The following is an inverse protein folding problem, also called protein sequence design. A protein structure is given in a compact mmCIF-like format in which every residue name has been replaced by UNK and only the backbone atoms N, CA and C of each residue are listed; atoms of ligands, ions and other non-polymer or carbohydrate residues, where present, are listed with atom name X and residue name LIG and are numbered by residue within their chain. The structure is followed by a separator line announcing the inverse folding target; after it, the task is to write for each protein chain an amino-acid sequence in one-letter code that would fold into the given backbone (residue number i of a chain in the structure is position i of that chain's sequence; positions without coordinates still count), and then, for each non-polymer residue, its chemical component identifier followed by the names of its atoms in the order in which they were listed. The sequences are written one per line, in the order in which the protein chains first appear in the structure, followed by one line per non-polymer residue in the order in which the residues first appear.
data_IF_258076513285
#
_entry.id   IF_258076513285
#
_cell.length_a   1.000
_cell.length_b   1.000
_cell.length_c   1.000
_cell.angle_alpha   90.00
_cell.angle_beta   90.00
_cell.angle_gamma   90.00
#
_symmetry.space_group_name_H-M   'P 1'
#
loop_
_entity.id
_entity.type
_entity.pdbx_description
1 polymer ?
#
# COMPACT_ATOMS: atom_id res chain seq x y z
N UNK A 1 6.82 11.53 14.94
CA UNK A 1 7.63 12.60 14.56
C UNK A 1 8.48 11.94 13.18
N UNK A 2 9.29 10.99 13.16
CA UNK A 2 9.73 10.24 11.75
C UNK A 2 9.00 9.96 10.70
N UNK A 3 7.70 9.70 10.57
CA UNK A 3 7.33 10.08 9.71
C UNK A 3 6.23 11.42 9.15
N UNK A 4 6.30 12.42 9.65
CA UNK A 4 5.87 13.54 9.85
C UNK A 4 7.57 14.23 8.60
N UNK A 5 8.49 14.18 9.21
CA UNK A 5 10.01 14.67 8.41
C UNK A 5 10.55 14.03 7.47
N UNK A 6 10.29 12.65 7.14
CA UNK A 6 10.29 11.56 6.08
C UNK A 6 9.36 12.30 5.32
N UNK A 7 8.50 12.04 5.43
CA UNK A 7 7.38 11.63 4.18
C UNK A 7 6.71 13.66 3.65
N UNK A 8 6.66 14.36 4.82
CA UNK A 8 5.68 15.39 4.82
C UNK A 8 6.96 16.35 3.85
N UNK A 9 7.88 16.67 4.62
CA UNK A 9 8.94 17.58 4.91
C UNK A 9 10.32 17.40 3.82
N UNK A 10 10.56 15.93 3.49
CA UNK A 10 11.05 15.49 2.58
C UNK A 10 10.27 15.16 1.26
N UNK A 11 8.80 15.59 1.08
CA UNK A 11 8.27 16.07 -0.11
C UNK A 11 8.28 16.57 -0.48
N UNK A 12 7.56 17.87 0.64
CA UNK A 12 8.20 19.85 0.31
C UNK A 12 9.00 19.94 -0.33
N UNK A 13 10.54 19.81 0.60
CA UNK A 13 11.65 19.62 -0.34
C UNK A 13 12.18 19.27 -1.43
N UNK A 14 11.38 18.35 -2.02
CA UNK A 14 11.51 17.59 -3.07
C UNK A 14 10.68 18.12 -4.46
N UNK A 15 9.26 18.53 -3.91
CA UNK A 15 8.88 19.54 -4.72
C UNK A 15 8.97 21.14 -4.91
N UNK A 16 9.76 21.59 -4.03
CA UNK A 16 10.24 23.12 -4.46
C UNK A 16 11.69 22.67 -5.43
N UNK A 17 12.79 21.68 -4.95
CA UNK A 17 13.45 20.90 -6.28
C UNK A 17 13.14 20.84 -7.53
N UNK A 18 11.92 20.20 -7.40
CA UNK A 18 11.31 19.74 -8.63
C UNK A 18 11.05 21.26 -9.53
N UNK A 19 10.27 22.45 -8.56
CA UNK A 19 9.99 23.47 -9.16
C UNK A 19 10.82 24.59 -9.78
N UNK A 20 12.33 24.53 -9.12
CA UNK A 20 13.47 24.85 -9.05
C UNK A 20 13.88 24.77 -10.31
N UNK A 21 13.76 23.32 -10.96
CA UNK A 21 14.19 22.81 -12.09
C UNK A 21 13.38 22.51 -13.14
N UNK A 22 11.70 23.16 -12.80
CA UNK A 22 10.97 22.91 -14.12
C UNK A 22 10.23 21.64 -14.19
N UNK A 23 10.51 20.80 -13.26
CA UNK A 23 9.98 19.49 -13.40
C UNK A 23 8.49 19.56 -12.78
N UNK A 24 7.06 19.63 -13.39
CA UNK A 24 6.14 19.35 -13.00
C UNK A 24 4.90 18.14 -12.97
N UNK A 25 5.65 17.31 -12.81
CA UNK A 25 5.08 15.54 -12.96
C UNK A 25 5.80 14.86 -12.08
N UNK A 26 5.03 13.80 -11.27
CA UNK A 26 5.18 13.40 -10.34
C UNK A 26 3.86 12.00 -10.30
N UNK A 27 4.66 10.99 -10.31
CA UNK A 27 3.50 9.99 -9.50
C UNK A 27 3.96 9.74 -8.28
N UNK A 28 2.84 9.43 -7.53
CA UNK A 28 3.22 9.26 -6.22
C UNK A 28 2.61 8.12 -5.51
N UNK A 29 3.43 6.92 -4.33
CA UNK A 29 3.16 5.66 -3.67
C UNK A 29 2.47 6.47 -3.03
N UNK A 30 0.80 6.65 -2.70
CA UNK A 30 0.51 6.99 -1.84
C UNK A 30 -0.45 5.44 -1.02
N UNK A 31 -1.64 5.53 -0.66
CA UNK A 31 -2.17 4.18 0.25
C UNK A 31 -3.25 4.31 0.67
N UNK A 32 -4.07 3.00 0.73
CA UNK A 32 -5.44 2.95 1.50
C UNK A 32 -5.36 3.28 2.87
N UNK A 33 -4.31 3.56 3.54
CA UNK A 33 -4.64 3.74 5.30
C UNK A 33 -4.49 5.16 5.07
N UNK A 34 -5.18 6.58 3.99
CA UNK A 34 -5.64 7.20 3.94
C UNK A 34 -7.18 7.45 4.21
N UNK A 35 -7.99 6.67 3.99
CA UNK A 35 -9.40 6.08 4.30
C UNK A 35 -9.53 6.02 6.00
N UNK A 36 -8.46 5.22 6.55
CA UNK A 36 -8.87 4.41 7.73
C UNK A 36 -9.76 3.66 8.10
N UNK A 37 -10.73 3.74 8.92
CA UNK A 37 -11.64 2.27 8.80
C UNK A 37 -12.52 2.56 8.34
N UNK A 38 -12.98 1.58 7.34
CA UNK A 38 -14.01 1.70 6.03
C UNK A 38 -15.77 1.88 7.03
N UNK A 39 -15.75 2.93 5.86
CA UNK A 39 -17.87 3.35 6.17
C UNK A 39 -18.41 2.44 5.38
N UNK A 40 -17.97 1.81 4.16
CA UNK A 40 -18.77 1.19 3.17
C UNK A 40 -17.56 0.27 2.21
N UNK A 41 -17.96 -0.98 2.06
CA UNK A 41 -17.09 -1.55 0.68
C UNK A 41 -17.70 -2.46 -0.35
N UNK A 42 -17.13 -2.26 -1.20
CA UNK A 42 -15.70 -2.10 -1.78
C UNK A 42 -15.18 -0.10 -1.91
N UNK A 43 -13.98 -0.17 -1.40
CA UNK A 43 -13.25 1.36 -1.11
C UNK A 43 -13.31 2.04 -2.38
N UNK A 44 -13.96 2.69 -2.59
CA UNK A 44 -13.55 3.09 -4.13
C UNK A 44 -13.30 5.02 -3.42
N UNK A 45 -12.70 5.63 -4.81
CA UNK A 45 -12.10 6.96 -4.70
C UNK A 45 -12.61 8.03 -4.16
N UNK A 46 -14.16 8.21 -3.80
CA UNK A 46 -15.15 8.71 -3.40
C UNK A 46 -14.82 9.03 -1.09
N UNK A 47 -14.69 7.74 -0.63
CA UNK A 47 -14.77 7.34 0.41
C UNK A 47 -14.16 8.28 1.20
N UNK A 48 -14.44 8.67 2.22
CA UNK A 48 -14.17 9.72 3.26
C UNK A 48 -12.11 9.27 3.96
N UNK A 49 -11.59 10.21 3.74
CA UNK A 49 -10.20 10.12 3.96
C UNK A 49 -10.44 10.67 5.53
N UNK A 50 -10.26 9.30 6.34
CA UNK A 50 -10.06 9.69 7.88
C UNK A 50 -8.91 8.27 8.39
N UNK A 51 -7.43 9.06 8.29
CA UNK A 51 -6.50 8.40 8.67
C UNK A 51 -6.63 7.86 10.32
N UNK A 52 -6.55 6.67 10.92
CA UNK A 52 -6.23 6.01 12.11
C UNK A 52 -4.88 6.18 12.56
N UNK A 53 -4.02 6.50 12.05
CA UNK A 53 -2.29 5.96 12.32
C UNK A 53 -1.72 7.77 11.18
N UNK A 54 -0.39 7.45 12.23
CA UNK A 54 0.37 8.95 11.54
C UNK A 54 0.78 8.12 9.74
N UNK A 55 1.11 7.38 9.49
CA UNK A 55 1.64 7.49 8.48
C UNK A 55 0.21 7.39 7.34
N UNK A 56 -0.94 6.95 7.27
CA UNK A 56 -1.98 7.29 6.26
C UNK A 56 -2.40 8.54 6.46
N UNK A 57 -2.09 9.48 7.85
CA UNK A 57 -2.34 10.64 7.70
C UNK A 57 -1.28 11.48 6.95
N UNK A 58 -0.06 11.45 7.28
CA UNK A 58 1.09 11.99 6.15
C UNK A 58 0.86 11.65 4.96
N UNK A 59 0.64 10.69 4.38
CA UNK A 59 0.30 10.42 2.76
C UNK A 59 -0.98 11.20 1.97
N UNK A 60 -1.96 11.06 3.37
CA UNK A 60 -3.32 12.12 3.29
C UNK A 60 -3.05 13.74 2.87
N UNK A 61 -1.81 14.03 3.81
CA UNK A 61 -1.54 15.71 4.02
C UNK A 61 -0.32 15.88 2.61
N UNK A 62 0.30 14.85 2.27
CA UNK A 62 1.18 15.07 0.85
C UNK A 62 0.16 14.82 -0.41
N UNK A 63 -0.56 14.13 -0.71
CA UNK A 63 -2.27 14.61 -1.57
C UNK A 63 -2.76 15.35 -1.82
N UNK A 64 -3.25 16.23 -0.52
CA UNK A 64 -3.56 17.55 -0.18
C UNK A 64 -2.88 18.68 -0.65
N UNK A 65 -1.14 18.41 -0.21
CA UNK A 65 0.29 19.31 -1.10
C UNK A 65 -0.20 19.29 -2.15
N UNK A 66 -0.57 18.06 -2.98
CA UNK A 66 -0.24 17.91 -4.78
C UNK A 66 -1.52 18.78 -4.97
N UNK A 67 -2.62 18.71 -4.69
CA UNK A 67 -3.60 19.61 -4.75
C UNK A 67 -3.39 21.29 -5.08
N UNK A 68 -2.56 21.49 -3.79
CA UNK A 68 -2.53 23.21 -3.69
C UNK A 68 -1.17 23.28 -4.62
N UNK A 69 0.23 22.07 -5.02
CA UNK A 69 0.70 22.79 -6.24
C UNK A 69 0.16 22.78 -7.23
N UNK A 70 -0.69 21.90 -7.64
CA UNK A 70 -1.34 22.02 -8.82
C UNK A 70 -2.00 23.11 -9.45
N UNK A 71 -2.98 24.06 -8.37
CA UNK A 71 -2.97 25.13 -8.38
C UNK A 71 -2.39 25.69 -8.48
N UNK A 72 -1.45 25.87 -7.49
CA UNK A 72 -0.49 27.41 -7.46
C UNK A 72 0.62 27.50 -8.65
N UNK A 73 0.87 25.99 -9.28
CA UNK A 73 2.31 25.76 -9.82
C UNK A 73 1.77 24.80 -11.07
N UNK A 74 0.68 24.48 -11.10
CA UNK A 74 0.50 23.38 -12.54
C UNK A 74 1.11 21.94 -12.33
N UNK A 75 1.33 22.00 -11.33
CA UNK A 75 1.91 20.26 -11.34
C UNK A 75 1.21 19.35 -11.82
N UNK A 76 1.73 18.23 -12.28
CA UNK A 76 0.78 17.29 -12.66
C UNK A 76 0.63 16.24 -11.35
N UNK A 77 0.27 15.70 -11.64
CA UNK A 77 0.54 14.29 -10.52
C UNK A 77 -0.69 13.24 -10.34
N UNK A 78 -0.21 11.86 -9.88
CA UNK A 78 -0.93 10.80 -9.97
C UNK A 78 -0.34 10.03 -8.98
N UNK A 79 -1.42 9.76 -7.76
CA UNK A 79 -1.35 9.33 -6.51
C UNK A 79 -1.78 8.26 -6.70
N UNK A 80 -1.20 7.11 -6.39
CA UNK A 80 -1.72 5.24 -6.08
C UNK A 80 -1.89 5.07 -5.07
N UNK A 81 -3.13 5.24 -4.38
CA UNK A 81 -3.27 4.18 -2.95
C UNK A 81 -3.52 2.50 -3.29
N UNK A 82 -2.70 2.35 -2.60
CA UNK A 82 -2.44 0.86 -3.36
C UNK A 82 -2.71 -0.03 -1.50
N UNK A 83 -3.75 -0.93 -1.82
CA UNK A 83 -3.53 -1.79 -0.45
C UNK A 83 -2.75 -2.62 -0.06
N UNK A 84 -2.76 -3.53 -0.17
CA UNK A 84 -1.43 -4.44 0.35
C UNK A 84 -0.32 -5.08 -0.68
N UNK A 85 0.49 -4.57 -0.86
CA UNK A 85 1.65 -4.99 -1.86
C UNK A 85 1.87 -6.50 -1.64
N UNK A 86 2.24 -7.75 -2.35
CA UNK A 86 2.38 -9.10 -2.44
C UNK A 86 3.11 -9.34 -3.30
N UNK A 87 3.91 -10.60 -3.25
CA UNK A 87 4.54 -11.20 -4.33
C UNK A 87 6.14 -10.85 -5.04
N UNK A 88 6.65 -11.44 -6.17
CA UNK A 88 7.73 -11.18 -6.02
C UNK A 88 7.97 -11.18 -7.58
N UNK A 89 9.16 -10.64 -8.36
CA UNK A 89 9.51 -10.81 -9.71
C UNK A 89 9.01 -12.35 -10.20
N UNK A 90 8.93 -12.50 -11.11
CA UNK A 90 8.21 -14.01 -12.17
C UNK A 90 9.44 -14.71 -11.91
N UNK A 91 11.17 -14.44 -12.45
CA UNK A 91 12.33 -14.82 -11.90
C UNK A 91 12.63 -14.89 -10.38
N UNK A 92 11.81 -14.59 -9.63
CA UNK A 92 12.28 -14.71 -8.27
C UNK A 92 13.47 -13.98 -7.91
N UNK A 93 13.60 -13.01 -8.31
CA UNK A 93 15.56 -12.33 -8.23
C UNK A 93 14.95 -11.20 -7.26
N UNK A 94 13.64 -10.64 -7.61
CA UNK A 94 13.55 -9.23 -6.58
C UNK A 94 11.99 -9.58 -5.82
N UNK A 95 12.40 -9.43 -4.71
CA UNK A 95 11.24 -9.72 -3.18
C UNK A 95 11.62 -8.81 -2.55
N UNK A 96 10.10 -9.06 -1.85
CA UNK A 96 10.25 -8.04 -0.32
C UNK A 96 11.77 -8.44 0.71
N UNK A 97 11.91 -7.60 1.33
CA UNK A 97 13.50 -8.07 1.88
C UNK A 97 13.16 -6.66 3.22
N UNK A 98 12.36 -6.69 4.27
CA UNK A 98 12.41 -6.09 5.25
C UNK A 98 13.20 -6.52 6.74
N UNK A 99 13.86 -5.28 7.49
CA UNK A 99 14.43 -5.80 9.29
C UNK A 99 14.25 -4.51 9.47
N UNK A 100 12.97 -4.64 10.63
CA UNK A 100 12.49 -6.26 10.79
C UNK A 100 11.64 -6.23 10.06
N UNK A 101 10.97 -7.67 9.71
CA UNK A 101 9.78 -7.72 8.92
C UNK A 101 8.27 -8.09 9.78
N UNK A 102 7.57 -6.96 8.96
CA UNK A 102 6.21 -6.94 9.67
C UNK A 102 5.08 -7.48 8.84
N UNK A 103 5.00 -8.06 7.85
CA UNK A 103 4.35 -7.83 6.91
C UNK A 103 3.64 -9.77 6.68
N UNK A 104 2.30 -10.08 6.57
CA UNK A 104 1.56 -11.06 6.88
C UNK A 104 2.30 -12.56 6.10
N UNK A 105 2.45 -12.23 4.60
CA UNK A 105 2.67 -13.46 3.96
C UNK A 105 4.22 -13.69 3.95
N UNK A 106 5.35 -12.71 4.34
CA UNK A 106 6.73 -12.75 4.35
C UNK A 106 6.77 -13.43 5.74
N UNK A 107 5.92 -13.46 6.68
CA UNK A 107 6.25 -14.22 8.54
C UNK A 107 5.50 -15.59 7.97
N UNK A 108 4.15 -15.55 7.44
CA UNK A 108 3.58 -17.33 7.45
C UNK A 108 4.40 -18.33 6.71
N UNK A 109 5.46 -17.16 5.24
CA UNK A 109 6.46 -18.18 4.61
C UNK A 109 7.77 -18.36 6.10
N UNK A 110 7.81 -17.26 6.47
CA UNK A 110 9.39 -17.43 7.65
C UNK A 110 9.11 -18.74 8.50
N UNK A 111 7.83 -19.03 8.53
CA UNK A 111 6.92 -19.87 10.06
C UNK A 111 7.27 -21.19 9.55
N UNK A 112 7.10 -20.94 8.12
CA UNK A 112 6.63 -21.93 7.13
C UNK A 112 8.19 -22.79 7.20
N UNK A 113 8.95 -22.42 6.52
CA UNK A 113 9.98 -22.15 6.66
C UNK A 113 11.23 -22.54 7.47
N UNK A 114 10.53 -22.37 8.59
CA UNK A 114 11.40 -22.65 10.08
C UNK A 114 12.23 -21.83 10.89
N UNK A 115 12.54 -20.49 9.63
CA UNK A 115 12.97 -19.38 10.07
C UNK A 115 12.57 -18.45 11.42
N UNK A 116 11.33 -18.69 11.28
CA UNK A 116 10.45 -18.32 12.64
C UNK A 116 9.57 -19.62 13.59
N UNK A 117 9.59 -19.08 14.82
CA UNK A 117 9.26 -20.47 15.57
C UNK A 117 7.30 -20.52 15.13
N UNK A 118 6.79 -19.51 15.18
CA UNK A 118 5.19 -19.74 14.91
C UNK A 118 4.86 -17.69 14.58
N UNK A 119 3.48 -18.00 13.64
CA UNK A 119 2.93 -16.40 13.89
C UNK A 119 1.66 -16.40 14.69
N UNK A 120 1.83 -15.30 14.68
CA UNK A 120 0.39 -14.73 15.67
C UNK A 120 -0.76 -14.41 14.87
N UNK A 121 -1.86 -15.14 15.16
CA UNK A 121 -3.01 -14.21 14.49
C UNK A 121 -3.57 -13.40 15.56
N UNK A 122 -4.00 -12.36 15.23
CA UNK A 122 -4.16 -11.33 16.27
C UNK A 122 -5.73 -11.21 15.87
N UNK A 123 -6.69 -11.76 16.72
CA UNK A 123 -8.08 -11.72 16.86
C UNK A 123 -8.66 -12.52 16.09
N UNK A 124 -9.71 -13.31 16.37
CA UNK A 124 -10.60 -14.04 15.81
C UNK A 124 -11.99 -14.06 16.08
N UNK A 125 -12.10 -12.62 16.16
CA UNK A 125 -13.80 -12.15 17.06
C UNK A 125 -14.45 -10.87 15.85
N UNK A 126 -13.29 -10.95 14.41
CA UNK A 126 -13.86 -9.78 13.40
C UNK A 126 -15.23 -9.96 13.12
N UNK A 127 -16.26 -9.71 12.48
CA UNK A 127 -17.65 -9.53 11.91
C UNK A 127 -17.07 -9.82 10.38
N UNK A 128 -16.32 -11.51 10.04
CA UNK A 128 -15.73 -11.61 8.62
C UNK A 128 -15.84 -13.06 8.98
N UNK A 129 -16.02 -13.84 7.78
CA UNK A 129 -17.06 -15.11 7.58
C UNK A 129 -15.72 -16.55 8.59
N UNK A 130 -14.70 -16.13 8.94
CA UNK A 130 -13.91 -16.93 9.48
C UNK A 130 -13.22 -16.42 11.15
N UNK A 131 -13.73 -15.02 11.00
CA UNK A 131 -13.42 -14.16 12.44
C UNK A 131 -12.18 -13.67 12.49
N UNK A 132 -11.42 -13.65 11.56
CA UNK A 132 -10.11 -13.16 11.22
C UNK A 132 -9.92 -11.67 10.14
N UNK A 133 -9.09 -10.87 10.03
CA UNK A 133 -8.82 -9.47 9.36
C UNK A 133 -9.21 -9.76 7.87
N UNK A 134 -9.97 -9.15 7.72
CA UNK A 134 -9.71 -9.24 5.89
C UNK A 134 -8.71 -7.67 4.80
N UNK A 135 -8.29 -8.63 4.15
CA UNK A 135 -7.26 -7.76 3.47
C UNK A 135 -7.27 -8.06 1.53
N UNK A 136 -6.73 -6.84 1.34
CA UNK A 136 -6.98 -6.82 -0.43
C UNK A 136 -5.55 -7.12 -0.57
N UNK A 137 -4.55 -7.62 -1.27
CA UNK A 137 -3.51 -7.89 -1.89
C UNK A 137 -3.47 -7.99 -2.96
N UNK A 138 -2.70 -6.90 -3.94
CA UNK A 138 -2.60 -6.70 -5.35
C UNK A 138 -0.96 -7.02 -5.31
N UNK A 139 -0.52 -7.82 -6.70
CA UNK A 139 0.75 -7.94 -6.75
C UNK A 139 1.91 -7.30 -7.00
N UNK A 140 3.29 -7.44 -6.86
CA UNK A 140 4.18 -6.37 -6.96
C UNK A 140 4.53 -5.69 -8.37
N UNK A 141 4.08 -6.75 -9.56
CA UNK A 141 4.12 -6.75 -10.69
C UNK A 141 3.14 -5.96 -11.56
N UNK A 142 1.77 -6.07 -10.80
CA UNK A 142 0.59 -5.18 -11.33
C UNK A 142 0.87 -3.59 -10.86
N UNK A 143 1.73 -3.38 -9.64
CA UNK A 143 1.92 -2.47 -9.29
C UNK A 143 2.65 -1.55 -10.21
N UNK A 144 3.84 -2.34 -10.39
CA UNK A 144 4.98 -1.65 -11.41
C UNK A 144 4.12 -0.98 -12.16
N UNK A 145 3.26 -2.18 -13.25
CA UNK A 145 2.49 -2.00 -14.75
C UNK A 145 1.41 -0.49 -13.80
N UNK A 146 1.01 -0.51 -12.77
CA UNK A 146 0.57 0.45 -12.76
C UNK A 146 1.20 1.92 -12.54
N UNK A 147 2.47 2.16 -11.81
CA UNK A 147 2.96 3.01 -11.92
C UNK A 147 3.80 3.46 -13.04
N UNK A 148 4.11 2.43 -14.33
CA UNK A 148 4.68 2.52 -15.81
C UNK A 148 3.49 3.69 -16.53
N UNK A 149 1.73 3.35 -16.17
CA UNK A 149 0.52 3.37 -16.69
C UNK A 149 0.77 4.79 -16.58
N UNK A 150 0.47 5.09 -14.93
CA UNK A 150 0.63 6.61 -14.37
C UNK A 150 1.60 7.75 -15.00
N UNK A 151 2.88 6.90 -15.35
CA UNK A 151 3.56 7.95 -15.95
C UNK A 151 3.63 8.54 -17.21
N UNK A 152 2.50 7.62 -18.39
CA UNK A 152 2.37 7.87 -19.60
C UNK A 152 0.85 8.06 -19.72
N UNK A 153 0.45 8.46 -18.48
CA UNK A 153 -0.94 9.38 -18.38
C UNK A 153 -0.75 10.70 -17.38
N UNK A 154 0.45 10.60 -17.13
CA UNK A 154 0.36 12.36 -16.11
C UNK A 154 -0.16 13.53 -17.76
N UNK A 155 -0.48 14.17 -17.06
CA UNK A 155 -0.96 15.93 -17.96
C UNK A 155 -2.25 15.29 -18.96
N UNK A 156 -3.21 13.74 -18.80
CA UNK A 156 -3.66 13.78 -19.05
C UNK A 156 -4.82 13.50 -18.20
N UNK A 157 -4.23 13.25 -16.92
CA UNK A 157 -5.34 12.77 -15.84
C UNK A 157 -4.32 13.20 -14.81
N UNK A 158 -5.18 13.70 -13.81
CA UNK A 158 -4.38 14.23 -12.27
C UNK A 158 -5.95 13.21 -11.15
N UNK A 159 -4.80 13.39 -10.20
CA UNK A 159 -5.61 12.84 -8.73
C UNK A 159 -4.84 11.64 -8.39
N UNK A 160 -6.01 11.02 -7.78
CA UNK A 160 -6.04 9.37 -7.00
C UNK A 160 -6.20 8.55 -7.55
N UNK A 161 -5.73 7.71 -7.10
CA UNK A 161 -6.38 6.38 -7.76
C UNK A 161 -6.04 5.43 -7.22
N UNK A 162 -7.34 4.22 -6.68
CA UNK A 162 -7.13 3.17 -6.03
C UNK A 162 -6.61 1.86 -6.66
N UNK A 163 -5.99 1.21 -6.01
CA UNK A 163 -5.18 -0.13 -6.62
C UNK A 163 -5.42 -1.42 -5.88
N UNK A 164 -6.51 -2.11 -6.09
CA UNK A 164 -6.43 -3.42 -5.21
C UNK A 164 -6.93 -3.64 -6.21
N UNK A 165 -7.70 -5.55 -5.51
CA UNK A 165 -8.08 -6.25 -6.93
C UNK A 165 -9.26 -6.22 -6.57
N UNK A 166 -10.00 -5.56 -5.26
CA UNK A 166 -11.72 -5.48 -5.47
C UNK A 166 -12.04 -6.80 -4.17
N UNK A 167 -10.92 -7.90 -4.26
CA UNK A 167 -11.12 -9.42 -3.79
C UNK A 167 -10.54 -9.04 -2.07
N UNK A 168 -10.83 -9.26 -0.66
CA UNK A 168 -10.80 -9.37 0.02
C UNK A 168 -10.05 -10.99 0.64
N UNK A 169 -9.26 -11.16 0.85
CA UNK A 169 -8.43 -12.70 1.72
C UNK A 169 -7.92 -12.19 3.37
N UNK A 170 -8.49 -13.14 3.97
CA UNK A 170 -8.60 -13.53 5.29
C UNK A 170 -7.31 -13.54 5.27
N UNK A 171 -6.62 -13.63 6.81
CA UNK A 171 -5.48 -13.91 7.66
C UNK A 171 -5.43 -15.82 7.11
N UNK A 172 -6.44 -16.53 7.81
CA UNK A 172 -6.77 -17.34 7.84
C UNK A 172 -6.63 -18.28 6.22
N UNK A 173 -7.33 -17.71 5.06
CA UNK A 173 -7.03 -17.73 3.29
C UNK A 173 -5.87 -17.85 3.13
N UNK A 174 -4.63 -16.73 3.60
CA UNK A 174 -3.39 -16.51 3.83
C UNK A 174 -2.92 -17.61 3.93
N UNK A 175 -3.04 -17.85 5.09
CA UNK A 175 -2.14 -19.20 6.28
C UNK A 175 -2.57 -20.61 5.13
N UNK A 176 -3.53 -20.86 4.84
CA UNK A 176 -4.33 -22.19 4.12
C UNK A 176 -3.54 -22.36 2.51
N UNK A 177 -3.82 -20.96 2.12
CA UNK A 177 -2.59 -20.97 0.59
C UNK A 177 -1.68 -21.13 0.63
N UNK A 178 -0.58 -20.70 1.66
CA UNK A 178 0.64 -20.95 2.25
C UNK A 178 0.75 -22.43 2.47
N UNK A 179 0.37 -22.60 3.19
CA UNK A 179 0.40 -24.48 3.73
C UNK A 179 0.08 -25.24 2.01
N UNK A 180 -1.00 -25.17 1.38
CA UNK A 180 -0.95 -25.52 0.22
C UNK A 180 -0.17 -25.77 -0.74
N UNK A 181 0.64 -24.70 -1.43
CA UNK A 181 1.41 -24.33 -1.82
C UNK A 181 2.95 -25.15 -1.35
N UNK A 182 2.90 -24.92 -0.33
CA UNK A 182 4.58 -25.16 0.70
C UNK A 182 4.45 -27.03 1.30
N UNK A 183 3.43 -27.37 0.84
CA UNK A 183 2.91 -28.72 1.08
C UNK A 183 3.29 -28.73 3.09
N UNK A 184 3.46 -27.81 3.79
CA UNK A 184 3.90 -27.76 5.47
C UNK A 184 2.83 -26.42 5.95
N UNK A 185 2.83 -27.61 7.07
CA UNK A 185 1.91 -26.23 7.91
C UNK A 185 2.19 -25.35 8.85
N UNK A 186 1.83 -24.07 8.89
CA UNK A 186 2.13 -23.28 9.43
C UNK A 186 1.84 -23.22 10.52
N UNK A 187 3.34 -22.81 11.79
CA UNK A 187 2.69 -23.05 13.02
C UNK A 187 2.36 -21.70 13.55
N UNK A 188 1.07 -21.60 14.66
CA UNK A 188 0.36 -20.56 14.52
C UNK A 188 0.39 -20.34 16.30
#
# INVERSE_FOLDING_TARGET
EKYYYNNVIGTVNLLRAMLAHGVKKIVFSSTCATYGEPQYTPIDEQHPQNPINPYGRTKLMIEQIFADYERAYGLQHIALRYFNAAGCSADGKIGESHTPETHLIPLVLKAISGERKDIKVFGTDYDTPDGTCIRDYIHVEDLALAHRLAVEKLGSYNGCINLGTGIGTSVKEIITAAEEVSGKKCPT
#
